data_IF_477665655270
#
_entry.id   IF_477665655270
#
_cell.length_a   1.000
_cell.length_b   1.000
_cell.length_c   1.000
_cell.angle_alpha   90.00
_cell.angle_beta   90.00
_cell.angle_gamma   90.00
#
_symmetry.space_group_name_H-M   'P 1'
#
loop_
_entity.id
_entity.type
_entity.pdbx_description
1 polymer ?
#
# COMPACT_ATOMS: atom_id res chain seq x y z
N UNK A 1 -15.20 -3.85 -35.63
CA UNK A 1 -13.20 -3.98 -34.98
C UNK A 1 -14.02 -5.29 -33.69
N UNK A 2 -13.27 -6.78 -34.36
CA UNK A 2 -13.27 -7.29 -32.91
C UNK A 2 -11.68 -7.50 -31.97
N UNK A 3 -11.98 -6.80 -30.74
CA UNK A 3 -11.05 -6.56 -29.35
C UNK A 3 -10.57 -7.76 -29.23
N UNK A 4 -9.29 -8.55 -29.25
CA UNK A 4 -8.87 -9.79 -29.02
C UNK A 4 -8.82 -9.73 -27.63
N UNK A 5 -8.80 -9.11 -26.85
CA UNK A 5 -8.93 -8.99 -25.41
C UNK A 5 -9.76 -9.32 -25.12
N UNK A 6 -11.21 -8.93 -25.70
CA UNK A 6 -12.43 -9.47 -24.97
C UNK A 6 -12.88 -10.43 -25.43
N UNK A 7 -12.50 -11.46 -26.29
CA UNK A 7 -12.67 -12.56 -27.13
C UNK A 7 -11.79 -13.32 -26.01
N UNK A 8 -10.74 -13.35 -25.59
CA UNK A 8 -9.29 -14.14 -24.18
C UNK A 8 -10.41 -14.32 -23.31
N UNK A 9 -10.99 -13.03 -22.21
CA UNK A 9 -12.02 -13.29 -21.79
C UNK A 9 -13.20 -13.32 -21.58
N UNK A 10 -14.26 -13.73 -22.16
CA UNK A 10 -15.21 -14.42 -22.83
C UNK A 10 -14.61 -16.01 -22.72
N UNK A 11 -13.80 -16.31 -23.44
CA UNK A 11 -13.15 -17.64 -23.62
C UNK A 11 -12.50 -18.08 -22.41
N UNK A 12 -11.91 -17.52 -21.74
CA UNK A 12 -11.54 -17.81 -20.12
C UNK A 12 -12.64 -17.63 -18.67
N UNK A 13 -13.45 -17.29 -19.22
CA UNK A 13 -14.54 -16.86 -18.24
C UNK A 13 -15.42 -17.91 -18.50
N UNK A 14 -16.11 -18.68 -20.02
CA UNK A 14 -16.87 -19.79 -20.28
C UNK A 14 -16.27 -20.97 -19.52
N UNK A 15 -14.61 -21.38 -19.98
CA UNK A 15 -14.06 -22.08 -19.37
C UNK A 15 -13.81 -22.23 -17.50
N UNK A 16 -13.94 -20.75 -17.16
CA UNK A 16 -14.54 -21.14 -15.62
C UNK A 16 -15.88 -21.09 -15.40
N UNK A 17 -16.57 -21.42 -15.91
CA UNK A 17 -18.10 -21.68 -15.91
C UNK A 17 -18.82 -20.61 -15.63
N UNK A 18 -18.62 -19.47 -16.15
CA UNK A 18 -19.14 -17.89 -15.85
C UNK A 18 -19.43 -17.43 -17.41
N UNK A 19 -20.08 -18.20 -18.69
CA UNK A 19 -20.17 -17.75 -19.86
C UNK A 19 -21.51 -16.86 -19.57
N UNK A 20 -21.36 -15.86 -20.69
CA UNK A 20 -22.58 -14.93 -21.24
C UNK A 20 -22.66 -14.31 -19.45
N UNK A 21 -21.98 -14.02 -18.76
CA UNK A 21 -22.40 -13.59 -17.37
C UNK A 21 -22.17 -12.06 -17.58
N UNK A 22 -22.53 -10.88 -17.27
CA UNK A 22 -22.27 -9.33 -17.44
C UNK A 22 -21.39 -9.19 -16.83
N UNK A 23 -20.22 -8.64 -16.98
CA UNK A 23 -19.12 -8.05 -16.46
C UNK A 23 -19.39 -6.72 -16.07
N UNK A 24 -19.42 -6.66 -14.87
CA UNK A 24 -19.74 -4.72 -14.68
C UNK A 24 -18.20 -4.31 -13.98
N UNK A 25 -17.83 -3.66 -14.47
CA UNK A 25 -16.38 -2.57 -14.01
C UNK A 25 -16.20 -2.51 -12.49
N UNK A 26 -15.71 -2.81 -12.14
CA UNK A 26 -15.12 -1.80 -10.75
C UNK A 26 -14.34 -0.91 -11.18
N UNK A 27 -14.25 -0.16 -9.84
CA UNK A 27 -13.15 1.00 -9.94
C UNK A 27 -11.97 0.84 -10.27
N UNK A 28 -11.50 1.49 -11.29
CA UNK A 28 -9.84 1.35 -11.82
C UNK A 28 -8.99 1.71 -10.72
N UNK A 29 -7.49 0.84 -10.21
CA UNK A 29 -6.86 1.01 -9.52
C UNK A 29 -5.66 2.20 -10.52
N UNK A 30 -4.35 2.49 -10.10
CA UNK A 30 -3.33 3.48 -10.56
C UNK A 30 -2.44 2.49 -11.44
N UNK A 31 -3.07 1.07 -11.66
CA UNK A 31 -2.22 -0.05 -12.23
C UNK A 31 -2.34 -0.05 -13.43
N UNK A 32 -1.96 -1.13 -14.76
CA UNK A 32 -3.07 -1.53 -15.83
C UNK A 32 -3.99 -2.41 -15.68
N UNK A 33 -3.77 -3.36 -14.68
CA UNK A 33 -4.85 -4.10 -14.15
C UNK A 33 -6.54 -3.81 -14.25
N UNK A 34 -7.67 -3.98 -14.06
CA UNK A 34 -9.30 -3.65 -14.90
C UNK A 34 -9.78 -4.95 -13.69
N UNK A 35 -10.58 -4.23 -12.75
CA UNK A 35 -11.78 -5.24 -12.54
C UNK A 35 -12.55 -5.56 -12.66
N UNK A 36 -13.57 -6.60 -12.59
CA UNK A 36 -14.83 -6.55 -13.00
C UNK A 36 -15.42 -7.41 -12.27
N UNK A 37 -16.81 -7.03 -11.84
CA UNK A 37 -17.65 -7.69 -10.94
C UNK A 37 -18.65 -8.85 -12.27
N UNK A 38 -18.39 -10.14 -11.41
CA UNK A 38 -19.77 -10.96 -12.66
C UNK A 38 -21.09 -11.25 -11.16
N UNK A 39 -22.15 -11.69 -11.43
CA UNK A 39 -23.08 -12.03 -10.64
C UNK A 39 -24.02 -13.20 -10.91
N UNK A 40 -24.44 -13.85 -10.67
CA UNK A 40 -24.98 -14.97 -10.55
C UNK A 40 -25.52 -15.57 -9.65
N UNK A 41 -26.87 -15.69 -9.93
CA UNK A 41 -27.61 -16.62 -8.94
C UNK A 41 -27.31 -16.57 -7.00
N UNK A 42 -26.99 -15.70 -7.23
CA UNK A 42 -26.89 -14.56 -5.58
C UNK A 42 -25.11 -14.92 -5.00
N UNK A 43 -24.93 -15.16 -6.22
CA UNK A 43 -23.18 -15.39 -6.22
C UNK A 43 -22.72 -14.46 -6.85
N UNK A 44 -21.41 -13.99 -6.28
CA UNK A 44 -20.57 -13.10 -7.17
C UNK A 44 -18.93 -13.29 -7.10
N UNK A 45 -18.60 -13.04 -8.28
CA UNK A 45 -16.88 -13.12 -8.11
C UNK A 45 -16.42 -11.88 -8.93
N UNK A 46 -15.07 -11.80 -8.77
CA UNK A 46 -14.23 -10.72 -9.09
C UNK A 46 -13.34 -11.27 -10.51
N UNK A 47 -13.05 -10.73 -11.92
CA UNK A 47 -12.21 -10.48 -12.60
C UNK A 47 -11.39 -9.68 -12.83
N UNK A 48 -9.92 -10.39 -12.46
CA UNK A 48 -8.93 -9.27 -12.51
C UNK A 48 -8.46 -9.53 -14.32
N UNK A 49 -8.42 -8.51 -15.12
CA UNK A 49 -7.89 -8.61 -16.05
C UNK A 49 -6.18 -8.06 -16.24
N UNK A 50 -5.23 -8.49 -15.96
CA UNK A 50 -3.93 -8.20 -15.46
C UNK A 50 -3.01 -8.28 -17.25
N UNK A 51 -2.76 -7.69 -18.14
CA UNK A 51 -2.52 -7.63 -19.53
C UNK A 51 -1.02 -7.98 -19.51
N UNK A 52 -0.27 -8.76 -20.39
CA UNK A 52 0.82 -9.04 -20.67
C UNK A 52 0.79 -8.58 -21.44
N UNK A 53 2.62 -7.60 -21.90
CA UNK A 53 3.30 -8.01 -20.52
C UNK A 53 3.70 -7.14 -19.05
N UNK A 54 2.45 -6.16 -19.41
CA UNK A 54 2.98 -4.76 -18.58
C UNK A 54 2.08 -5.62 -17.22
N UNK A 55 1.88 -6.58 -16.97
CA UNK A 55 1.50 -6.83 -15.29
C UNK A 55 1.72 -8.52 -16.09
N UNK A 56 2.26 -9.33 -14.54
CA UNK A 56 2.23 -10.22 -14.18
C UNK A 56 1.36 -10.88 -12.90
N UNK A 57 0.82 -12.06 -12.65
CA UNK A 57 -0.26 -12.53 -12.31
C UNK A 57 0.22 -13.34 -11.40
N UNK A 58 1.52 -13.93 -11.14
CA UNK A 58 2.45 -14.55 -10.59
C UNK A 58 2.33 -14.29 -9.42
N UNK A 59 3.07 -13.50 -8.62
CA UNK A 59 3.60 -12.49 -7.59
C UNK A 59 1.61 -12.54 -6.27
N UNK A 60 0.94 -12.35 -7.45
CA UNK A 60 -0.83 -12.41 -7.03
C UNK A 60 -1.16 -13.67 -6.32
N UNK A 61 -1.11 -14.40 -7.14
CA UNK A 61 -1.14 -16.11 -6.90
C UNK A 61 -0.45 -16.34 -5.86
N UNK A 62 0.55 -16.33 -6.04
CA UNK A 62 1.65 -16.47 -4.93
C UNK A 62 1.51 -16.20 -3.56
N UNK A 63 1.09 -14.73 -3.85
CA UNK A 63 0.97 -13.79 -1.97
C UNK A 63 -0.44 -14.39 -1.42
N UNK A 64 -1.52 -14.56 -2.33
CA UNK A 64 -2.66 -15.41 -1.71
C UNK A 64 -2.90 -16.05 -1.56
N UNK A 65 -1.98 -16.78 -2.03
CA UNK A 65 -1.80 -18.53 -1.36
C UNK A 65 -1.48 -18.30 -0.27
N UNK A 66 0.28 -17.74 0.05
CA UNK A 66 0.82 -17.72 1.29
C UNK A 66 0.00 -16.78 2.31
N UNK A 67 -1.07 -15.57 2.14
CA UNK A 67 -1.75 -15.37 3.32
C UNK A 67 -2.80 -16.24 3.84
N UNK A 68 -3.39 -17.37 2.44
CA UNK A 68 -4.47 -17.90 3.22
C UNK A 68 -3.67 -19.12 4.07
N UNK A 69 -2.76 -19.77 3.68
CA UNK A 69 -2.02 -20.41 4.76
C UNK A 69 -1.25 -19.74 5.57
N UNK A 70 -1.38 -18.79 6.10
CA UNK A 70 -0.79 -18.07 7.45
C UNK A 70 -2.49 -17.46 8.08
N UNK A 71 -3.56 -18.35 7.81
CA UNK A 71 -4.56 -18.28 8.32
C UNK A 71 -5.26 -16.75 7.85
N UNK A 72 -5.31 -16.09 6.89
CA UNK A 72 -5.09 -14.13 6.54
C UNK A 72 -6.08 -14.79 5.81
N UNK A 73 -7.49 -13.78 5.15
CA UNK A 73 -8.26 -13.35 4.45
C UNK A 73 -7.63 -12.65 3.12
N UNK A 74 -7.17 -13.28 2.35
CA UNK A 74 -6.75 -12.75 0.82
C UNK A 74 -7.45 -13.51 -0.21
N UNK A 75 -8.53 -12.67 -1.26
CA UNK A 75 -9.36 -13.71 -1.90
C UNK A 75 -8.57 -14.72 -2.87
N UNK A 76 -9.81 -15.84 -2.65
CA UNK A 76 -9.11 -17.10 -2.75
C UNK A 76 -9.66 -17.05 -4.18
N UNK A 77 -8.30 -17.36 -5.56
CA UNK A 77 -8.10 -17.67 -6.92
C UNK A 77 -8.53 -18.82 -7.06
N UNK A 78 -10.04 -18.81 -7.89
CA UNK A 78 -10.82 -19.55 -8.28
C UNK A 78 -10.58 -19.92 -9.51
N UNK A 79 -9.78 -19.43 -10.56
CA UNK A 79 -9.45 -19.90 -11.65
C UNK A 79 -8.39 -18.85 -12.34
N UNK A 80 -7.38 -19.69 -13.23
CA UNK A 80 -6.28 -18.69 -13.82
C UNK A 80 -5.80 -18.94 -15.24
N UNK A 81 -5.33 -17.97 -15.86
CA UNK A 81 -4.77 -18.18 -17.10
C UNK A 81 -3.48 -17.05 -16.97
N UNK A 82 -2.48 -17.67 -17.06
CA UNK A 82 -1.59 -17.03 -16.87
C UNK A 82 -0.67 -16.34 -18.25
N UNK A 83 -0.99 -17.04 -19.24
CA UNK A 83 -0.50 -16.89 -20.45
C UNK A 83 -1.17 -15.25 -20.67
N UNK A 84 -2.51 -15.16 -20.35
CA UNK A 84 -3.50 -14.31 -20.96
C UNK A 84 -3.49 -13.29 -19.83
N UNK A 85 -3.02 -13.71 -18.81
CA UNK A 85 -3.20 -12.70 -17.12
C UNK A 85 -4.73 -12.21 -16.95
N UNK A 86 -5.08 -13.60 -16.75
CA UNK A 86 -6.90 -13.47 -16.02
C UNK A 86 -6.39 -14.30 -14.98
N UNK A 87 -7.37 -13.99 -13.70
CA UNK A 87 -7.75 -14.44 -12.57
C UNK A 87 -9.11 -13.99 -12.13
N UNK A 88 -9.79 -15.36 -11.94
CA UNK A 88 -11.20 -15.13 -11.37
C UNK A 88 -10.97 -15.53 -9.71
N UNK A 89 -11.40 -14.63 -8.90
CA UNK A 89 -11.12 -14.23 -7.64
C UNK A 89 -12.69 -14.68 -7.07
N UNK A 90 -12.47 -14.53 -5.13
CA UNK A 90 -13.39 -14.83 -4.60
C UNK A 90 -13.69 -12.85 -4.65
N UNK A 91 -15.06 -13.09 -3.97
CA UNK A 91 -15.73 -11.28 -4.60
C UNK A 91 -16.06 -11.34 -2.85
N UNK A 92 -15.08 -10.38 -2.08
CA UNK A 92 -15.09 -9.75 -1.02
C UNK A 92 -16.20 -8.90 -0.56
N UNK A 93 -16.96 -8.05 -1.57
CA UNK A 93 -17.92 -7.19 -1.41
C UNK A 93 -17.88 -5.65 -1.80
N UNK A 94 -18.39 -4.60 -1.04
CA UNK A 94 -17.94 -3.62 -0.75
C UNK A 94 -17.64 -2.58 0.60
N UNK A 95 -17.05 -3.30 1.11
CA UNK A 95 -17.37 -3.25 2.57
C UNK A 95 -16.01 -2.44 2.87
N UNK A 96 -15.36 -1.58 2.40
CA UNK A 96 -13.90 -1.23 2.39
C UNK A 96 -14.00 -0.41 3.75
N UNK A 97 -12.67 -0.88 4.76
CA UNK A 97 -12.60 0.20 5.74
C UNK A 97 -12.94 2.00 5.19
N UNK A 98 -12.23 2.05 4.12
CA UNK A 98 -12.18 3.74 3.87
C UNK A 98 -14.42 4.13 3.45
N UNK A 99 -14.89 2.95 2.98
CA UNK A 99 -16.55 3.31 3.00
C UNK A 99 -17.35 3.20 4.20
N UNK A 100 -16.87 2.11 5.04
CA UNK A 100 -17.42 1.83 6.23
C UNK A 100 -16.74 3.13 7.02
N UNK A 101 -15.78 3.48 7.36
CA UNK A 101 -15.70 4.98 7.92
C UNK A 101 -16.23 6.22 7.14
N UNK A 102 -16.48 6.12 6.30
CA UNK A 102 -17.21 7.53 5.80
C UNK A 102 -18.93 6.95 6.35
N UNK A 103 -19.22 5.85 6.19
CA UNK A 103 -20.83 5.99 6.44
C UNK A 103 -20.83 5.78 8.80
N UNK A 104 -19.33 6.13 9.01
CA UNK A 104 -19.74 6.55 10.29
C UNK A 104 -19.49 5.24 11.26
N UNK A 105 -19.17 4.35 10.83
CA UNK A 105 -18.58 2.85 11.47
C UNK A 105 -17.68 2.95 12.54
N UNK A 106 -18.04 2.26 13.78
CA UNK A 106 -16.58 2.18 14.53
C UNK A 106 -15.21 2.39 14.57
N UNK A 107 -14.26 3.50 14.13
CA UNK A 107 -13.18 3.08 13.93
C UNK A 107 -12.36 2.89 14.75
N UNK A 108 -11.97 2.96 16.25
CA UNK A 108 -11.35 2.43 17.22
C UNK A 108 -11.24 0.85 16.41
N UNK A 109 -12.87 0.36 16.47
CA UNK A 109 -12.81 -1.49 16.51
C UNK A 109 -12.30 -1.76 15.12
N UNK A 110 -12.65 -1.07 13.74
CA UNK A 110 -11.63 -1.33 12.88
C UNK A 110 -10.42 -1.58 12.49
N UNK A 111 -9.51 -0.22 13.20
CA UNK A 111 -7.93 0.47 13.29
C UNK A 111 -7.44 -1.35 14.35
N UNK A 112 -8.25 -1.79 15.49
CA UNK A 112 -7.91 -2.29 15.92
C UNK A 112 -7.80 -3.98 15.54
N UNK A 113 -8.56 -4.32 14.72
CA UNK A 113 -9.14 -5.19 13.74
C UNK A 113 -8.05 -5.42 12.75
N UNK A 114 -7.67 -4.20 12.29
CA UNK A 114 -6.33 -4.31 10.85
C UNK A 114 -4.69 -4.26 11.89
N UNK A 115 -4.52 -3.66 13.23
CA UNK A 115 -3.75 -3.79 13.87
C UNK A 115 -3.55 -5.55 14.36
N UNK A 116 -4.42 -6.02 14.69
CA UNK A 116 -4.61 -7.40 15.58
C UNK A 116 -4.07 -8.47 13.39
N UNK A 117 -4.57 -8.02 12.73
CA UNK A 117 -4.42 -8.30 11.59
C UNK A 117 -3.10 -8.54 11.20
N UNK A 118 -2.45 -7.54 10.73
CA UNK A 118 -0.76 -7.24 11.17
C UNK A 118 0.10 -8.21 12.10
N UNK A 119 -0.70 -7.57 13.20
CA UNK A 119 0.26 -8.76 14.52
C UNK A 119 0.32 -10.43 13.71
N UNK A 120 -1.06 -10.68 13.58
CA UNK A 120 -0.97 -12.71 13.04
C UNK A 120 -0.50 -12.56 11.63
N UNK A 121 -0.43 -11.30 10.86
CA UNK A 121 0.30 -11.44 9.83
C UNK A 121 2.02 -11.86 10.24
N UNK A 122 2.82 -10.91 10.71
CA UNK A 122 4.10 -11.18 11.12
C UNK A 122 4.47 -11.95 12.01
N UNK A 123 3.43 -12.27 13.28
CA UNK A 123 3.88 -13.59 13.99
C UNK A 123 3.82 -14.94 13.11
N UNK A 124 3.19 -15.02 12.15
CA UNK A 124 3.04 -16.50 11.60
C UNK A 124 3.71 -16.20 10.58
N UNK A 125 4.27 -15.51 9.94
CA UNK A 125 5.71 -15.59 8.79
C UNK A 125 7.12 -15.77 9.11
N UNK A 126 7.18 -15.04 10.16
CA UNK A 126 8.45 -15.48 11.17
C UNK A 126 8.77 -16.83 11.23
N UNK A 127 8.20 -17.82 11.79
CA UNK A 127 8.78 -18.74 11.86
C UNK A 127 8.87 -20.15 10.59
N UNK A 128 8.08 -19.84 9.88
CA UNK A 128 7.96 -21.06 8.53
C UNK A 128 8.96 -20.34 7.61
N UNK A 129 9.97 -19.31 7.12
CA UNK A 129 10.34 -18.59 6.24
C UNK A 129 9.24 -18.50 5.24
N UNK A 130 9.33 -16.99 4.88
CA UNK A 130 8.88 -16.57 3.78
C UNK A 130 9.48 -17.43 2.65
N UNK A 131 8.30 -17.78 1.40
CA UNK A 131 9.25 -17.83 0.10
C UNK A 131 10.18 -17.01 -0.16
N UNK A 132 11.00 -17.06 -0.97
CA UNK A 132 11.97 -15.98 -1.40
C UNK A 132 11.35 -14.46 -2.26
N UNK A 133 10.52 -13.89 -1.07
CA UNK A 133 10.11 -12.31 -1.43
C UNK A 133 11.47 -11.24 -2.02
N UNK A 134 10.89 -10.43 -2.61
CA UNK A 134 11.97 -9.40 -3.07
C UNK A 134 12.26 -8.66 -1.25
N UNK A 135 13.61 -8.40 -0.99
CA UNK A 135 13.75 -7.18 0.05
C UNK A 135 13.17 -6.14 -0.05
N UNK A 136 13.12 -5.48 0.93
CA UNK A 136 12.88 -3.60 1.13
C UNK A 136 13.52 -3.69 1.41
N UNK A 137 15.19 -3.60 0.86
CA UNK A 137 16.08 -3.16 0.76
C UNK A 137 16.68 -1.51 0.34
N UNK A 138 17.95 -1.06 0.55
CA UNK A 138 18.33 -0.34 0.33
C UNK A 138 17.86 0.80 -0.89
N UNK A 139 18.52 0.15 -1.73
CA UNK A 139 18.44 0.15 -3.46
C UNK A 139 16.78 0.58 -3.30
N UNK A 140 15.73 -0.15 -2.88
CA UNK A 140 14.44 -0.11 -3.19
C UNK A 140 13.95 1.06 -2.72
N UNK A 141 14.31 1.55 -1.03
CA UNK A 141 13.90 2.84 -0.44
C UNK A 141 14.14 3.90 -0.72
N UNK A 142 15.54 3.93 -0.83
CA UNK A 142 15.90 5.00 -1.90
C UNK A 142 15.28 5.24 -3.47
N UNK A 143 15.35 4.50 -3.91
CA UNK A 143 14.07 4.37 -5.39
C UNK A 143 13.13 4.77 -5.34
N UNK A 144 12.43 5.05 -3.84
CA UNK A 144 11.02 5.42 -3.52
C UNK A 144 11.62 6.73 -3.26
N UNK A 145 12.29 7.04 -2.34
CA UNK A 145 12.26 8.49 -1.75
C UNK A 145 12.52 9.48 -2.51
N UNK A 146 13.49 9.20 -3.97
CA UNK A 146 13.63 10.46 -4.75
C UNK A 146 12.64 10.45 -5.42
N UNK A 147 11.48 9.81 -5.42
CA UNK A 147 10.49 10.47 -6.06
C UNK A 147 9.65 11.67 -5.78
N UNK A 148 9.99 12.07 -4.35
CA UNK A 148 9.87 13.62 -4.36
C UNK A 148 10.70 14.26 -5.22
N UNK A 149 12.04 14.30 -5.52
CA UNK A 149 13.19 15.17 -6.16
C UNK A 149 12.83 15.18 -7.68
N UNK A 150 12.13 13.98 -8.11
CA UNK A 150 12.12 13.71 -9.73
C UNK A 150 11.15 14.25 -10.05
N UNK A 151 9.81 14.45 -9.61
CA UNK A 151 8.36 14.18 -9.85
C UNK A 151 7.54 15.58 -9.03
N UNK A 152 7.92 15.28 -7.77
CA UNK A 152 7.19 16.58 -7.02
C UNK A 152 8.08 18.29 -7.56
N UNK A 153 8.94 18.44 -7.13
CA UNK A 153 9.62 19.60 -7.44
C UNK A 153 11.00 19.05 -7.48
N UNK A 154 11.27 18.88 -9.14
CA UNK A 154 12.56 17.95 -10.27
C UNK A 154 13.97 19.45 -9.51
N UNK A 155 15.03 18.73 -8.91
CA UNK A 155 15.85 19.34 -8.47
C UNK A 155 17.15 19.26 -9.65
N UNK A 156 18.40 20.01 -9.42
CA UNK A 156 19.61 19.78 -10.52
C UNK A 156 20.07 18.81 -9.50
N UNK A 157 21.12 17.64 -10.65
CA UNK A 157 21.57 16.42 -10.37
C UNK A 157 22.53 16.27 -9.17
N UNK A 158 23.07 17.87 -9.08
CA UNK A 158 24.30 17.74 -7.43
C UNK A 158 22.93 17.43 -6.49
N UNK A 159 21.77 18.55 -6.25
CA UNK A 159 21.00 18.60 -5.18
C UNK A 159 20.22 17.61 -5.26
N UNK A 160 19.89 16.50 -6.20
CA UNK A 160 19.74 15.24 -6.11
C UNK A 160 20.47 14.09 -5.74
N UNK A 161 21.90 13.91 -5.76
CA UNK A 161 23.12 13.53 -5.18
C UNK A 161 22.67 13.64 -3.57
N UNK A 162 22.84 14.51 -3.02
CA UNK A 162 22.99 15.47 -1.80
C UNK A 162 21.50 14.76 -1.12
N UNK A 163 20.42 14.64 -1.63
CA UNK A 163 19.40 14.18 -0.75
C UNK A 163 19.66 12.98 -0.98
N UNK A 164 19.90 12.09 -1.77
CA UNK A 164 19.86 10.66 -1.61
C UNK A 164 21.17 10.34 -0.90
N UNK A 165 22.11 10.92 -0.54
CA UNK A 165 23.24 10.69 -0.25
C UNK A 165 23.06 11.00 1.87
N UNK A 166 21.80 12.20 2.01
CA UNK A 166 21.39 11.97 3.20
C UNK A 166 20.50 11.02 3.60
N UNK A 167 19.42 10.24 2.75
CA UNK A 167 18.78 9.30 2.60
C UNK A 167 19.72 8.02 3.32
N UNK A 168 20.96 7.44 2.54
CA UNK A 168 21.88 6.75 2.42
C UNK A 168 22.52 6.51 3.84
N UNK A 169 21.89 7.84 4.35
CA UNK A 169 23.07 8.17 5.82
C UNK A 169 22.25 7.57 6.67
N UNK A 170 20.98 7.40 6.37
CA UNK A 170 19.55 7.35 7.63
C UNK A 170 18.73 5.77 7.73
N UNK A 171 18.59 5.57 6.65
CA UNK A 171 17.88 4.54 6.16
C UNK A 171 18.10 3.34 6.81
N UNK A 172 20.00 2.87 7.42
CA UNK A 172 19.96 1.98 7.75
C UNK A 172 19.54 1.72 9.37
N UNK A 173 19.13 2.64 9.99
CA UNK A 173 18.66 3.54 11.04
C UNK A 173 17.06 2.44 11.55
N UNK A 174 16.08 2.85 10.44
CA UNK A 174 14.90 2.10 9.91
C UNK A 174 14.98 0.87 9.58
N UNK A 175 16.32 -0.17 9.42
CA UNK A 175 16.08 -1.39 9.12
C UNK A 175 16.28 -2.38 10.71
N UNK A 176 15.37 -2.35 11.13
CA UNK A 176 14.89 -2.95 12.44
C UNK A 176 14.92 -4.69 12.50
N UNK A 177 15.48 -5.54 12.53
CA UNK A 177 16.09 -7.17 12.51
C UNK A 177 15.43 -7.75 13.82
N UNK A 178 14.29 -8.94 13.73
CA UNK A 178 14.66 -9.63 12.30
C UNK A 178 13.45 -8.84 10.90
N UNK A 179 13.73 -8.94 9.70
CA UNK A 179 13.08 -8.49 8.82
C UNK A 179 11.83 -9.42 8.75
N UNK A 180 10.34 -8.80 8.20
CA UNK A 180 9.42 -9.65 8.58
C UNK A 180 8.40 -9.38 6.66
N UNK A 181 7.29 -9.98 7.14
CA UNK A 181 6.25 -9.90 5.78
C UNK A 181 5.66 -8.69 6.04
N UNK A 182 5.57 -7.55 4.69
CA UNK A 182 5.05 -6.92 4.28
C UNK A 182 4.59 -5.97 3.05
N UNK A 183 3.37 -5.82 3.50
CA UNK A 183 2.31 -6.27 2.25
C UNK A 183 2.28 -4.23 1.41
N UNK A 184 3.34 -3.51 2.17
CA UNK A 184 3.48 -2.39 1.59
C UNK A 184 2.33 -1.56 1.51
N UNK A 185 1.20 -1.24 0.83
CA UNK A 185 -0.05 -0.91 0.90
C UNK A 185 -1.06 -0.89 1.53
N UNK A 186 -0.76 -1.31 2.72
CA UNK A 186 -1.47 -1.59 4.00
C UNK A 186 -2.51 -0.27 4.46
N UNK A 187 -3.31 -0.30 3.79
CA UNK A 187 -3.92 0.84 4.32
C UNK A 187 -5.73 0.84 4.07
N UNK A 188 -6.54 1.70 4.39
CA UNK A 188 -7.92 1.60 4.87
C UNK A 188 -8.91 0.94 3.50
N UNK A 189 -8.05 1.56 2.26
CA UNK A 189 -8.72 1.25 0.95
C UNK A 189 -8.74 0.24 0.71
N UNK A 190 -7.32 -0.83 1.01
CA UNK A 190 -6.98 -2.26 0.66
C UNK A 190 -7.55 -3.34 1.56
N UNK A 191 -8.60 -2.85 2.63
CA UNK A 191 -8.74 -3.56 3.73
C UNK A 191 -10.38 -3.71 3.67
N UNK A 192 -11.07 -4.79 3.39
CA UNK A 192 -12.54 -4.83 3.50
C UNK A 192 -13.04 -5.72 4.70
N UNK A 193 -14.39 -5.22 5.42
CA UNK A 193 -14.51 -5.95 6.83
C UNK A 193 -15.49 -7.05 6.04
N UNK A 194 -14.85 -8.63 6.66
CA UNK A 194 -15.79 -9.70 6.34
C UNK A 194 -16.44 -10.40 7.63
N UNK A 195 -17.60 -9.68 7.77
CA UNK A 195 -18.38 -9.46 9.43
C UNK A 195 -18.54 -11.22 9.84
N UNK A 196 -19.34 -12.08 8.30
CA UNK A 196 -19.39 -13.56 8.40
C UNK A 196 -17.92 -14.44 8.82
N UNK A 197 -16.36 -13.88 8.60
CA UNK A 197 -15.24 -14.25 9.47
C UNK A 197 -14.50 -14.29 10.69
N UNK A 198 -14.33 -14.80 11.39
CA UNK A 198 -13.94 -14.96 12.87
C UNK A 198 -12.59 -14.71 13.03
N UNK A 199 -12.39 -13.71 14.14
CA UNK A 199 -10.97 -13.05 14.50
C UNK A 199 -10.51 -12.30 13.41
N UNK A 200 -8.87 -12.02 13.29
CA UNK A 200 -8.51 -11.77 12.09
C UNK A 200 -8.85 -12.01 10.89
N UNK A 201 -9.09 -13.09 10.80
CA UNK A 201 -9.86 -12.97 9.36
C UNK A 201 -11.12 -12.63 8.95
N UNK A 202 -11.70 -11.93 9.73
CA UNK A 202 -12.68 -10.62 9.53
C UNK A 202 -12.20 -9.26 8.39
N UNK A 203 -10.81 -8.96 8.82
CA UNK A 203 -10.47 -8.33 7.65
C UNK A 203 -9.49 -8.52 6.58
N UNK A 204 -10.32 -8.27 5.77
CA UNK A 204 -10.27 -9.12 3.97
C UNK A 204 -8.53 -8.30 3.64
N UNK A 205 -8.02 -8.68 3.13
CA UNK A 205 -6.30 -8.06 2.49
C UNK A 205 -7.00 -8.16 1.14
N UNK A 206 -6.43 -6.62 -0.17
CA UNK A 206 -6.48 -6.64 -1.24
C UNK A 206 -4.48 -5.71 -1.09
N UNK A 207 -4.68 -5.87 -3.11
CA UNK A 207 -3.20 -5.10 -3.45
C UNK A 207 -2.16 -5.84 -2.44
N UNK A 208 -1.95 -6.98 -2.10
CA UNK A 208 -1.02 -7.30 -1.47
C UNK A 208 -0.02 -7.71 -2.63
N UNK A 209 0.42 -8.07 -3.87
CA UNK A 209 0.83 -8.37 -4.67
C UNK A 209 2.18 -8.43 -4.58
N UNK A 210 2.76 -7.16 -4.44
CA UNK A 210 4.17 -6.01 -4.29
C UNK A 210 4.86 -6.24 -2.83
N UNK A 211 4.37 -7.43 -1.96
CA UNK A 211 4.60 -8.04 -0.78
C UNK A 211 6.20 -8.00 -1.08
N UNK A 212 7.00 -7.52 -0.10
CA UNK A 212 8.17 -7.82 0.44
C UNK A 212 8.81 -8.18 2.14
N UNK A 213 9.72 -8.78 2.02
CA UNK A 213 10.69 -8.54 3.23
C UNK A 213 11.12 -7.61 3.46
N UNK A 214 10.82 -6.97 4.60
CA UNK A 214 11.41 -5.64 5.24
C UNK A 214 11.43 -5.02 7.08
N UNK A 215 11.25 -4.24 6.99
CA UNK A 215 11.10 -3.46 8.38
C UNK A 215 9.83 -3.77 8.68
N UNK A 216 9.56 -4.62 10.31
CA UNK A 216 8.44 -4.50 10.88
C UNK A 216 7.42 -3.71 10.83
N UNK A 217 7.96 -2.40 11.39
CA UNK A 217 6.92 -0.84 10.90
C UNK A 217 6.53 -0.33 9.75
N UNK A 218 7.03 -0.76 8.68
CA UNK A 218 6.41 -0.63 7.46
C UNK A 218 4.83 -0.42 7.42
N UNK A 219 4.25 -1.63 7.46
CA UNK A 219 2.86 -1.52 7.69
C UNK A 219 2.19 -0.91 7.82
N UNK A 220 2.75 -0.66 10.06
CA UNK A 220 2.07 -0.13 10.42
C UNK A 220 1.86 1.58 10.04
N UNK A 221 3.39 1.85 9.99
CA UNK A 221 2.83 3.37 9.50
C UNK A 221 2.26 3.50 8.50
N UNK A 222 2.24 2.73 7.62
CA UNK A 222 1.40 3.02 6.44
C UNK A 222 -0.59 2.86 6.54
N UNK A 223 -0.30 2.55 7.64
CA UNK A 223 -1.96 2.09 8.19
C UNK A 223 -2.79 3.58 8.92
N UNK A 224 -1.46 3.97 9.61
CA UNK A 224 -1.51 5.07 10.87
C UNK A 224 -1.50 6.29 10.40
N UNK A 225 -0.29 6.56 8.77
CA UNK A 225 -0.40 7.70 8.37
C UNK A 225 -0.58 7.90 7.03
N UNK A 226 -2.03 7.37 7.16
CA UNK A 226 -2.98 6.96 5.27
C UNK A 226 -3.27 8.64 4.73
N UNK A 227 -2.22 8.73 3.66
CA UNK A 227 -2.82 10.18 2.70
C UNK A 227 -3.86 10.49 2.21
N UNK A 228 -4.64 9.49 2.69
CA UNK A 228 -6.09 9.93 1.77
C UNK A 228 -7.14 10.19 3.57
N UNK A 229 -7.31 10.13 4.70
CA UNK A 229 -7.67 10.52 6.11
C UNK A 229 -6.57 10.74 6.88
N UNK A 230 -7.08 12.10 8.28
CA UNK A 230 -6.46 12.03 8.99
C UNK A 230 -6.96 10.88 9.99
N UNK A 231 -5.91 10.69 10.68
CA UNK A 231 -6.09 9.59 11.96
C UNK A 231 -5.87 10.35 13.59
N UNK A 232 -6.76 10.32 14.81
CA UNK A 232 -7.19 11.02 15.40
C UNK A 232 -5.60 10.29 16.00
N UNK A 233 -4.73 11.44 16.76
CA UNK A 233 -3.39 11.34 17.52
C UNK A 233 -3.46 10.03 18.87
N UNK A 234 -4.67 10.32 19.38
CA UNK A 234 -5.16 8.84 20.64
C UNK A 234 -5.11 7.74 20.14
N UNK A 235 -5.55 7.50 18.81
CA UNK A 235 -6.01 6.17 18.41
C UNK A 235 -4.82 5.67 17.51
N UNK A 236 -3.86 6.39 16.85
CA UNK A 236 -2.53 6.26 16.62
C UNK A 236 -1.35 6.01 17.70
N UNK A 237 -1.87 6.25 18.98
CA UNK A 237 -0.99 6.35 20.02
C UNK A 237 -1.41 4.55 20.27
N UNK A 238 -3.04 4.35 20.00
CA UNK A 238 -3.19 3.53 21.28
C UNK A 238 -3.24 2.16 20.28
N UNK A 239 -3.05 1.56 18.94
CA UNK A 239 -2.63 1.04 17.83
C UNK A 239 -1.10 1.12 18.00
N UNK A 240 -0.64 1.57 17.90
CA UNK A 240 0.96 1.59 18.08
C UNK A 240 1.25 0.99 19.73
N UNK A 241 1.08 1.16 20.18
CA UNK A 241 1.22 0.34 21.86
C UNK A 241 0.80 -0.97 21.28
N UNK A 242 -0.51 -1.18 20.99
CA UNK A 242 -1.19 -2.46 20.79
C UNK A 242 -0.22 -3.34 20.15
N UNK A 243 0.47 -2.58 19.08
CA UNK A 243 1.84 -3.33 18.07
C UNK A 243 2.86 -4.15 18.82
N UNK A 244 3.19 -2.81 19.48
CA UNK A 244 4.86 -3.19 20.87
C UNK A 244 4.60 -3.88 21.91
N UNK A 245 3.44 -4.36 22.03
CA UNK A 245 2.61 -5.14 23.14
C UNK A 245 2.70 -6.67 22.54
N UNK A 246 2.51 -6.46 21.21
CA UNK A 246 2.44 -8.19 20.89
C UNK A 246 3.85 -8.70 20.20
N UNK A 247 4.81 -7.57 20.14
CA UNK A 247 6.42 -7.76 20.45
C UNK A 247 7.25 -7.18 21.21
N UNK A 248 7.38 -7.46 22.39
CA UNK A 248 7.94 -7.43 23.23
C UNK A 248 9.47 -7.20 23.43
N UNK A 249 9.93 -8.09 22.10
CA UNK A 249 11.88 -7.77 22.01
C UNK A 249 11.80 -6.86 20.88
N UNK A 250 10.91 -5.74 20.76
CA UNK A 250 11.64 -4.68 19.64
C UNK A 250 11.45 -3.49 20.92
N UNK A 251 12.82 -3.11 20.62
CA UNK A 251 13.21 -1.90 21.53
C UNK A 251 12.60 -0.71 21.11
N UNK A 252 11.30 -0.13 22.02
CA UNK A 252 10.63 0.81 21.62
C UNK A 252 11.62 1.88 20.96
N UNK A 253 12.59 2.47 21.45
CA UNK A 253 13.29 3.66 20.82
C UNK A 253 13.88 3.20 19.43
N UNK A 254 14.44 2.06 19.34
CA UNK A 254 14.48 1.73 17.79
C UNK A 254 13.36 1.47 17.26
N UNK A 255 12.20 1.22 17.59
CA UNK A 255 11.28 0.86 16.82
C UNK A 255 10.91 2.74 16.27
N UNK A 256 10.51 3.39 17.38
CA UNK A 256 10.33 4.65 17.49
C UNK A 256 10.79 5.55 16.29
N UNK A 257 12.46 5.37 15.96
CA UNK A 257 13.93 5.65 15.26
C UNK A 257 12.76 5.01 13.51
N UNK A 258 12.95 3.83 13.86
CA UNK A 258 12.87 3.29 12.66
C UNK A 258 11.39 3.88 11.86
N UNK A 259 9.97 3.95 12.08
CA UNK A 259 8.50 4.03 12.26
C UNK A 259 8.89 5.81 11.70
N UNK A 260 9.89 6.63 12.44
CA UNK A 260 9.49 7.62 11.76
C UNK A 260 10.43 7.65 10.55
N UNK A 261 11.60 7.13 10.50
CA UNK A 261 12.29 7.38 9.17
C UNK A 261 11.52 6.59 8.15
N UNK A 262 10.88 6.08 8.17
CA UNK A 262 9.94 4.28 7.39
C UNK A 262 8.74 5.69 6.77
N UNK A 263 8.04 6.78 7.85
CA UNK A 263 7.09 7.54 7.76
C UNK A 263 7.04 8.47 6.55
N UNK A 264 8.93 9.08 7.30
CA UNK A 264 9.26 10.44 6.12
C UNK A 264 9.50 9.88 4.83
N UNK A 265 10.15 8.44 4.57
CA UNK A 265 10.30 7.60 3.51
C UNK A 265 9.25 7.84 2.67
N UNK A 266 8.14 7.18 3.40
CA UNK A 266 7.06 6.91 2.39
C UNK A 266 5.85 7.99 1.82
N UNK A 267 5.75 8.99 2.58
CA UNK A 267 5.78 10.47 2.41
C UNK A 267 6.52 10.82 1.18
N UNK A 268 7.34 11.01 1.59
CA UNK A 268 8.59 11.43 0.61
C UNK A 268 8.06 10.63 -0.83
N UNK A 269 7.49 8.92 -0.95
CA UNK A 269 7.64 8.80 -2.16
C UNK A 269 6.51 8.68 -2.75
N UNK A 270 5.03 9.11 -1.52
CA UNK A 270 4.00 9.21 -2.20
C UNK A 270 3.47 11.09 -2.60
N UNK A 271 4.06 11.58 -1.96
CA UNK A 271 4.21 13.44 -2.66
C UNK A 271 4.96 13.05 -4.50
N UNK A 272 5.92 12.04 -4.64
CA UNK A 272 6.36 11.95 -6.22
C UNK A 272 5.39 11.38 -6.80
N UNK A 273 4.85 10.09 -6.44
CA UNK A 273 3.67 9.32 -7.03
C UNK A 273 2.47 10.16 -7.25
N UNK A 274 1.81 10.68 -6.43
CA UNK A 274 0.29 11.64 -7.02
C UNK A 274 1.31 12.82 -7.53
N UNK A 275 2.35 13.23 -7.56
CA UNK A 275 2.50 14.35 -9.01
C UNK A 275 2.85 13.68 -10.31
N UNK A 276 3.61 12.43 -9.79
CA UNK A 276 3.56 11.14 -11.27
C UNK A 276 2.68 10.96 -11.97
N UNK A 277 1.47 10.66 -11.02
CA UNK A 277 0.06 9.82 -11.23
C UNK A 277 -0.69 11.15 -11.66
N UNK A 278 -0.38 12.93 -11.65
CA UNK A 278 -0.67 13.23 -12.26
C UNK A 278 -0.26 14.12 -13.56
N UNK A 279 0.84 14.32 -13.44
CA UNK A 279 1.63 14.78 -14.70
C UNK A 279 1.60 13.99 -16.06
N UNK A 280 2.21 12.70 -15.66
CA UNK A 280 2.11 11.24 -16.76
C UNK A 280 0.83 10.60 -16.91
N UNK A 281 0.35 10.60 -16.25
CA UNK A 281 -1.28 9.68 -16.59
C UNK A 281 -2.44 10.39 -16.19
N UNK A 282 -2.63 11.98 -16.42
CA UNK A 282 -3.80 13.19 -15.88
C UNK A 282 -4.51 12.76 -15.04
N UNK A 283 -4.09 11.94 -13.94
CA UNK A 283 -5.17 11.25 -12.80
C UNK A 283 -5.04 12.89 -11.77
N UNK A 284 -5.83 13.92 -11.73
CA UNK A 284 -5.68 14.78 -10.85
C UNK A 284 -6.16 14.83 -9.94
N UNK A 285 -6.98 14.07 -9.30
CA UNK A 285 -7.90 12.84 -8.47
C UNK A 285 -6.78 13.11 -7.33
N UNK A 286 -5.25 12.99 -7.48
CA UNK A 286 -4.83 12.58 -6.30
C UNK A 286 -3.97 13.67 -5.75
N UNK A 287 -4.21 14.62 -6.35
CA UNK A 287 -3.52 16.04 -5.55
C UNK A 287 -4.19 16.55 -4.51
N UNK A 288 -5.39 15.96 -4.20
CA UNK A 288 -6.05 16.61 -3.31
C UNK A 288 -5.73 16.17 -1.34
N UNK A 289 -4.57 15.34 -1.97
CA UNK A 289 -3.91 14.32 -0.43
C UNK A 289 -3.00 15.41 -0.52
N UNK A 290 -2.19 15.92 -0.96
CA UNK A 290 -0.58 16.37 -1.14
C UNK A 290 -0.75 17.28 -0.11
N UNK A 291 -1.48 18.26 0.44
CA UNK A 291 -1.30 18.75 1.45
C UNK A 291 -1.29 18.17 2.58
N UNK A 292 -2.30 16.61 2.71
CA UNK A 292 -2.24 16.00 4.06
C UNK A 292 -0.68 15.76 4.44
N UNK A 293 -0.03 14.96 2.94
CA UNK A 293 0.84 14.02 3.31
C UNK A 293 2.25 14.88 3.58
N UNK A 294 1.98 16.47 3.05
CA UNK A 294 3.16 17.23 3.46
C UNK A 294 2.19 17.14 5.25
N UNK A 295 1.56 17.64 5.44
CA UNK A 295 1.89 17.76 6.79
C UNK A 295 2.13 16.40 7.77
N UNK A 296 2.01 15.45 7.39
CA UNK A 296 2.32 13.93 8.27
C UNK A 296 3.77 14.07 7.85
N UNK A 297 4.21 14.17 7.05
CA UNK A 297 6.28 14.10 6.25
C UNK A 297 6.57 15.42 7.63
N UNK A 298 6.10 17.05 7.41
CA UNK A 298 6.70 17.69 8.26
C UNK A 298 6.30 17.32 9.72
N UNK A 299 5.70 16.46 10.61
CA UNK A 299 5.60 15.96 11.55
C UNK A 299 6.68 15.34 12.19
N UNK A 300 6.76 14.03 10.90
CA UNK A 300 7.64 12.78 11.18
C UNK A 300 9.72 13.23 10.93
N UNK A 301 9.54 14.67 9.83
CA UNK A 301 10.09 15.29 10.18
C UNK A 301 10.81 16.29 11.62
N UNK A 302 10.25 16.42 12.68
CA UNK A 302 10.42 16.63 14.49
C UNK A 302 11.08 15.80 14.78
N UNK A 303 11.16 14.72 14.03
CA UNK A 303 12.15 12.93 14.87
C UNK A 303 13.65 13.48 14.93
N UNK A 304 14.41 13.70 15.63
CA UNK A 304 15.73 13.90 15.95
C UNK A 304 16.83 13.71 14.71
N UNK A 305 16.62 12.20 14.29
CA UNK A 305 16.86 11.12 13.21
C UNK A 305 16.83 11.66 11.71
N UNK A 306 15.75 12.39 11.78
CA UNK A 306 15.34 13.15 10.58
C UNK A 306 15.83 14.57 10.37
N UNK A 307 16.63 15.23 11.42
CA UNK A 307 16.85 16.43 11.20
C UNK A 307 18.36 16.88 10.22
N UNK A 308 19.11 16.10 9.22
CA UNK A 308 19.80 16.04 8.32
C UNK A 308 18.58 16.73 6.89
N UNK A 309 17.59 15.41 6.83
CA UNK A 309 16.48 15.75 5.74
C UNK A 309 15.59 17.00 5.72
N UNK A 310 15.23 17.27 6.93
CA UNK A 310 14.32 18.37 7.40
C UNK A 310 15.11 20.04 7.31
N UNK A 311 15.99 19.57 7.60
CA UNK A 311 17.15 21.22 7.33
C UNK A 311 17.33 21.26 5.31
N UNK A 312 17.62 20.51 4.88
CA UNK A 312 17.60 19.93 3.41
C UNK A 312 16.45 20.35 2.86
N UNK A 313 15.29 20.05 2.90
CA UNK A 313 13.89 20.19 2.38
C UNK A 313 13.73 21.92 2.88
N UNK A 314 13.74 22.57 4.13
CA UNK A 314 13.56 23.51 4.60
C UNK A 314 14.41 24.90 3.26
N UNK A 315 15.50 24.39 3.07
CA UNK A 315 16.48 24.95 2.22
C UNK A 315 16.14 25.28 0.77
N UNK A 316 15.70 23.40 0.32
CA UNK A 316 15.50 23.43 -0.77
C UNK A 316 13.96 23.83 -1.79
N UNK A 317 12.94 23.20 -0.94
CA UNK A 317 11.53 23.17 -0.96
C UNK A 317 10.45 23.69 0.73
N UNK A 318 10.89 25.32 0.78
CA UNK A 318 10.55 25.87 1.70
C UNK A 318 8.92 25.74 1.68
N UNK A 319 8.61 26.19 3.16
CA UNK A 319 6.70 25.89 3.40
C UNK A 319 6.06 26.62 2.27
N UNK A 320 6.29 27.33 1.92
CA UNK A 320 5.46 28.06 0.94
C UNK A 320 5.73 27.13 -0.67
N UNK A 321 6.44 26.07 -1.16
CA UNK A 321 6.84 25.56 -2.02
C UNK A 321 6.17 23.92 -1.85
N UNK A 322 5.57 23.73 -0.64
CA UNK A 322 5.01 22.53 0.11
C UNK A 322 3.27 22.34 -0.29
N UNK A 323 2.83 23.28 -1.80
CA UNK A 323 1.67 22.80 -1.72
C UNK A 323 0.78 21.95 -3.04
N UNK A 324 -0.01 22.41 -3.65
CA UNK A 324 0.03 21.53 -4.37
C UNK A 324 0.50 21.21 -5.57
N UNK A 325 0.99 20.99 -6.54
CA UNK A 325 2.38 21.21 -7.55
C UNK A 325 1.36 21.64 -8.56
N UNK A 326 -0.15 21.61 -9.00
CA UNK A 326 -1.04 22.72 -9.83
C UNK A 326 -1.61 24.09 -9.37
N UNK A 327 -1.20 24.77 -8.28
CA UNK A 327 -1.45 25.58 -7.42
C UNK A 327 0.21 26.22 -7.81
N UNK A 328 1.42 25.90 -7.63
CA UNK A 328 2.27 26.70 -7.68
C UNK A 328 2.47 27.40 -9.20
N UNK A 329 2.29 28.80 -8.98
CA UNK A 329 2.35 29.64 -10.54
C UNK A 329 3.63 29.27 -11.25
N UNK A 330 3.79 29.57 -12.08
CA UNK A 330 4.80 28.99 -12.90
C UNK A 330 5.70 30.42 -13.00
N UNK A 331 6.38 30.03 -12.02
CA UNK A 331 7.49 31.12 -11.38
C UNK A 331 8.95 31.20 -12.31
#
# INVERSE_FOLDING_TARGET
>A
MHDPRRQAMAAFLDAAGWAGVRAAPLAGDASFRRYYRLGRNGSSVVLMDAPPPQEDIGPYVAIAALLRELGLSAPEVLAEDREQGFLLLEDFGDDTYTRLLAGGADEPALYTLAVDTLIALQCAATPRGTPELPSYDMERLLGEAVLLVDWYRPVASGLREEYLALWRAILPDAMVSPPTLVLRDYHVDNLILLPNRPGVRGCGLLDFQDAVTGPPGYDLVSLLEDARRDIPGPLQQAMTERYLTAFPALDRSTFSRSAAILAAQRNCKILGIFTRLWKRDGKRQYLVHIPRVWRLLEADLGHPALGPIARWLDRHLPPEARCRPDLQSEA
#
